data_IF_827323966897
#
_entry.id   IF_827323966897
#
_cell.length_a   1.000
_cell.length_b   1.000
_cell.length_c   1.000
_cell.angle_alpha   90.00
_cell.angle_beta   90.00
_cell.angle_gamma   90.00
#
_symmetry.space_group_name_H-M   'P 1'
#
loop_
_entity.id
_entity.type
_entity.pdbx_description
1 polymer ?
#
# COMPACT_ATOMS: atom_id res chain seq x y z
N UNK A 1 18.00 -0.42 -49.88
CA UNK A 1 17.17 -1.45 -49.09
C UNK A 1 17.68 -2.07 -48.05
N UNK A 2 17.60 -1.34 -46.89
CA UNK A 2 18.18 -1.63 -45.31
C UNK A 2 16.81 -2.49 -44.80
N UNK A 3 17.89 -3.53 -44.57
CA UNK A 3 16.88 -4.87 -43.10
C UNK A 3 17.00 -4.33 -42.07
N UNK A 4 16.15 -4.06 -41.13
CA UNK A 4 15.91 -3.82 -39.89
C UNK A 4 15.96 -5.03 -39.22
N UNK A 5 17.34 -5.48 -39.06
CA UNK A 5 17.40 -6.57 -37.61
C UNK A 5 16.51 -6.21 -36.45
N UNK A 6 15.79 -7.12 -36.19
CA UNK A 6 15.05 -7.80 -34.90
C UNK A 6 16.01 -8.55 -34.31
N UNK A 7 16.08 -7.73 -33.41
CA UNK A 7 16.95 -8.63 -32.34
C UNK A 7 16.18 -8.91 -31.30
N UNK A 8 15.83 -10.18 -31.11
CA UNK A 8 14.70 -10.79 -30.07
C UNK A 8 15.25 -10.49 -28.56
N UNK A 9 14.39 -9.78 -28.04
CA UNK A 9 14.85 -9.44 -26.30
C UNK A 9 14.67 -10.52 -25.68
N UNK A 10 15.82 -11.58 -25.41
CA UNK A 10 15.96 -12.82 -24.18
C UNK A 10 15.69 -12.08 -23.05
N UNK A 11 14.37 -12.11 -22.54
CA UNK A 11 13.58 -12.04 -21.13
C UNK A 11 14.29 -12.87 -20.42
N UNK A 12 15.59 -12.78 -19.74
CA UNK A 12 15.90 -13.94 -18.69
C UNK A 12 14.68 -14.16 -17.51
N UNK A 13 14.47 -14.53 -17.86
CA UNK A 13 12.87 -15.71 -16.87
C UNK A 13 14.15 -15.98 -15.30
N UNK A 14 14.29 -15.25 -14.74
CA UNK A 14 14.45 -14.73 -13.11
C UNK A 14 13.08 -15.37 -12.35
N UNK A 15 13.25 -16.38 -12.19
CA UNK A 15 12.38 -17.02 -11.11
C UNK A 15 12.45 -16.52 -9.45
N UNK A 16 11.92 -15.04 -9.97
CA UNK A 16 11.39 -14.28 -8.23
C UNK A 16 10.03 -15.56 -8.43
N UNK A 17 9.60 -16.41 -7.38
CA UNK A 17 8.43 -16.79 -7.16
C UNK A 17 7.54 -15.83 -6.67
N UNK A 18 7.33 -14.93 -6.95
CA UNK A 18 6.32 -14.15 -6.87
C UNK A 18 5.00 -14.98 -6.72
N UNK A 19 4.90 -15.20 -4.92
CA UNK A 19 3.70 -15.58 -4.34
C UNK A 19 2.27 -14.79 -4.86
N UNK A 20 1.98 -15.48 -6.22
CA UNK A 20 0.41 -13.92 -6.51
C UNK A 20 -0.50 -14.20 -5.31
N UNK A 21 -0.64 -13.21 -5.26
CA UNK A 21 -1.85 -12.58 -4.01
C UNK A 21 -2.74 -13.13 -4.90
N UNK A 22 -3.30 -14.41 -4.34
CA UNK A 22 -4.53 -15.30 -4.58
C UNK A 22 -5.65 -14.27 -4.11
N UNK A 23 -6.25 -13.41 -4.96
CA UNK A 23 -7.45 -12.67 -4.31
C UNK A 23 -8.58 -14.16 -4.77
N UNK A 24 -9.38 -14.57 -3.90
CA UNK A 24 -10.54 -15.12 -4.21
C UNK A 24 -11.33 -14.30 -3.53
N UNK A 25 -11.97 -13.59 -4.55
CA UNK A 25 -12.87 -12.17 -3.69
C UNK A 25 -13.93 -13.10 -3.82
N UNK A 26 -14.36 -13.32 -2.19
CA UNK A 26 -15.71 -13.42 -2.01
C UNK A 26 -16.68 -11.78 -2.31
N UNK A 27 -18.06 -12.31 -2.95
CA UNK A 27 -18.29 -11.11 -3.23
C UNK A 27 -18.59 -9.60 -2.16
N UNK A 28 -18.11 -10.48 -1.12
CA UNK A 28 -17.97 -9.16 0.30
C UNK A 28 -16.98 -8.13 0.26
N UNK A 29 -16.20 -8.16 -0.44
CA UNK A 29 -14.77 -7.17 -0.87
C UNK A 29 -15.06 -6.73 -2.19
N UNK A 30 -16.11 -6.93 -2.39
CA UNK A 30 -16.02 -6.33 -4.00
C UNK A 30 -16.97 -4.71 -4.05
N UNK A 31 -17.45 -4.53 -2.77
CA UNK A 31 -18.07 -3.09 -2.40
C UNK A 31 -17.33 -2.71 -1.65
N UNK A 32 -17.42 -1.31 -2.54
CA UNK A 32 -16.54 0.12 -1.33
C UNK A 32 -17.86 0.02 0.12
N UNK A 33 -17.52 1.04 0.95
CA UNK A 33 -17.96 1.42 2.31
C UNK A 33 -17.89 1.71 2.79
N UNK A 34 -18.74 3.00 2.64
CA UNK A 34 -18.96 4.21 3.62
C UNK A 34 -18.61 4.36 4.92
N UNK A 35 -17.78 4.66 5.49
CA UNK A 35 -17.27 4.42 6.61
C UNK A 35 -18.16 5.24 7.98
N UNK A 36 -18.72 4.82 8.76
CA UNK A 36 -19.34 5.31 10.08
C UNK A 36 -18.26 4.99 11.40
N UNK A 37 -18.65 5.45 12.26
CA UNK A 37 -18.01 5.09 13.71
C UNK A 37 -19.13 3.59 14.14
N UNK A 38 -20.44 3.41 13.65
CA UNK A 38 -21.16 1.94 13.49
C UNK A 38 -20.79 1.02 13.04
N UNK A 39 -20.35 1.20 11.34
CA UNK A 39 -19.89 0.23 10.78
C UNK A 39 -18.81 -0.11 10.74
N UNK A 40 -17.64 0.50 11.44
CA UNK A 40 -16.44 0.70 11.37
C UNK A 40 -15.41 -0.63 12.13
N UNK A 41 -16.37 -1.00 13.56
CA UNK A 41 -15.37 -2.23 14.02
C UNK A 41 -15.77 -3.65 13.12
N UNK A 42 -17.08 -3.39 12.40
CA UNK A 42 -17.35 -4.75 11.00
C UNK A 42 -16.29 -4.54 9.81
N UNK A 43 -16.18 -3.37 9.30
CA UNK A 43 -14.75 -3.33 8.78
C UNK A 43 -13.84 -3.96 8.93
N UNK A 44 -13.14 -2.88 9.64
CA UNK A 44 -11.74 -2.95 10.44
C UNK A 44 -11.40 -4.62 10.40
N UNK A 45 -12.70 -5.47 11.05
CA UNK A 45 -12.34 -7.08 11.19
C UNK A 45 -12.39 -7.62 10.23
N UNK A 46 -12.75 -7.31 8.91
CA UNK A 46 -12.76 -8.05 7.87
C UNK A 46 -11.26 -7.42 6.69
N UNK A 47 -10.93 -6.65 6.90
CA UNK A 47 -9.67 -5.86 6.20
C UNK A 47 -9.07 -6.99 7.39
N UNK A 48 -9.00 -6.77 8.69
CA UNK A 48 -7.59 -7.25 9.67
C UNK A 48 -7.35 -8.93 9.00
N UNK A 49 -9.12 -9.83 8.39
CA UNK A 49 -9.05 -11.09 8.26
C UNK A 49 -7.66 -10.75 6.23
N UNK A 50 -8.93 -10.22 5.79
CA UNK A 50 -7.70 -10.24 4.40
C UNK A 50 -6.41 -10.14 4.56
N UNK A 51 -5.96 -9.33 5.59
CA UNK A 51 -4.12 -8.91 5.20
C UNK A 51 -3.83 -10.36 6.24
N UNK A 52 -4.40 -10.65 6.99
CA UNK A 52 -3.99 -11.86 7.77
C UNK A 52 -3.92 -12.86 7.06
N UNK A 53 -4.80 -13.27 6.46
CA UNK A 53 -4.63 -14.11 4.83
C UNK A 53 -3.05 -14.45 4.22
N UNK A 54 -3.07 -12.79 3.82
CA UNK A 54 -1.82 -12.51 3.01
C UNK A 54 -0.59 -12.26 3.75
N UNK A 55 -0.33 -12.42 5.50
CA UNK A 55 0.52 -12.27 6.25
C UNK A 55 0.54 -10.70 5.92
N UNK A 56 0.03 -9.37 6.16
CA UNK A 56 0.32 -8.19 5.71
C UNK A 56 -0.10 -7.50 7.03
N UNK A 57 -0.75 -8.28 8.11
CA UNK A 57 -1.01 -7.61 9.54
C UNK A 57 -0.11 -6.73 10.48
N UNK A 58 0.66 -7.10 9.74
CA UNK A 58 2.42 -6.51 11.01
C UNK A 58 2.48 -4.81 10.41
N UNK A 59 1.98 -4.89 9.20
CA UNK A 59 2.23 -3.31 8.49
C UNK A 59 1.45 -2.49 9.28
N UNK A 60 0.20 -2.96 8.95
CA UNK A 60 -1.02 -1.91 9.83
C UNK A 60 -1.06 -1.42 10.99
N UNK A 61 -0.16 -2.57 11.81
CA UNK A 61 -0.02 -2.72 13.00
C UNK A 61 1.61 -1.58 13.65
N UNK A 62 2.41 -1.68 12.42
CA UNK A 62 3.50 -1.47 13.15
C UNK A 62 4.21 -0.27 11.74
N UNK A 63 4.69 0.89 12.11
CA UNK A 63 5.41 1.82 11.62
C UNK A 63 6.65 0.89 10.53
N UNK A 64 6.38 -0.05 9.84
CA UNK A 64 7.68 -0.73 9.19
C UNK A 64 8.03 0.13 8.17
N UNK A 65 6.95 0.62 7.17
CA UNK A 65 7.95 1.21 5.93
C UNK A 65 7.88 2.73 6.36
N UNK A 66 9.32 3.79 6.30
CA UNK A 66 8.72 4.92 6.81
C UNK A 66 9.67 5.83 4.95
N UNK A 67 8.19 6.93 4.94
CA UNK A 67 8.45 7.35 3.45
C UNK A 67 9.18 8.88 4.32
N UNK A 68 9.98 9.40 3.72
CA UNK A 68 10.73 10.74 3.69
C UNK A 68 10.17 11.60 2.75
N UNK A 69 10.00 13.03 3.09
CA UNK A 69 9.96 13.95 1.88
C UNK A 69 11.48 14.53 1.54
N UNK A 70 11.43 14.42 0.02
CA UNK A 70 12.64 15.02 -0.91
C UNK A 70 13.55 15.81 -0.21
N UNK A 71 12.64 16.96 0.20
CA UNK A 71 12.97 18.69 0.38
C UNK A 71 13.61 18.46 2.36
N UNK A 72 13.14 17.68 2.73
CA UNK A 72 13.55 17.22 4.83
C UNK A 72 14.50 16.47 4.36
N UNK A 73 15.02 15.98 3.71
CA UNK A 73 16.78 14.70 3.70
C UNK A 73 17.87 16.22 3.35
N UNK A 74 18.58 16.39 4.33
CA UNK A 74 20.24 16.68 4.09
C UNK A 74 21.37 16.17 3.43
N UNK A 75 20.76 14.55 3.51
CA UNK A 75 21.94 13.86 2.71
C UNK A 75 21.71 13.59 1.25
N UNK A 76 22.57 12.80 0.78
CA UNK A 76 22.88 12.44 -0.45
C UNK A 76 21.45 11.63 -0.85
N UNK A 77 20.81 11.78 -2.03
CA UNK A 77 19.30 11.29 -2.17
C UNK A 77 20.05 9.83 -3.16
N UNK A 78 21.04 9.51 -3.47
CA UNK A 78 20.81 8.55 -4.55
C UNK A 78 21.32 7.15 -3.74
N UNK A 79 21.75 7.51 -2.51
CA UNK A 79 21.00 5.97 -1.60
C UNK A 79 19.77 5.75 -0.51
N UNK A 80 18.85 6.29 -1.35
CA UNK A 80 17.25 5.81 -1.36
C UNK A 80 16.47 5.45 -2.41
N UNK A 81 15.76 4.54 -2.38
CA UNK A 81 14.86 4.59 -3.38
C UNK A 81 13.42 5.32 -3.22
N UNK A 82 13.12 5.86 -4.79
CA UNK A 82 12.55 6.80 -5.47
C UNK A 82 11.07 5.92 -4.99
N UNK A 83 9.98 6.80 -4.63
CA UNK A 83 8.37 6.35 -4.18
C UNK A 83 8.09 6.63 -5.82
N UNK A 84 7.42 5.55 -6.64
CA UNK A 84 7.31 5.83 -7.97
C UNK A 84 5.94 6.30 -8.43
N UNK A 85 5.25 6.30 -7.17
CA UNK A 85 3.48 6.98 -7.01
C UNK A 85 3.76 8.46 -6.45
N UNK A 86 4.65 8.76 -6.14
CA UNK A 86 4.85 10.14 -5.68
C UNK A 86 6.37 11.00 -5.29
N UNK A 87 6.74 11.30 -6.74
CA UNK A 87 8.18 11.76 -6.54
C UNK A 87 8.72 13.10 -5.61
N UNK A 88 7.73 13.39 -4.69
CA UNK A 88 7.86 14.20 -3.41
C UNK A 88 8.89 13.11 -2.35
N UNK A 89 8.53 12.16 -2.22
CA UNK A 89 9.14 11.20 -1.55
C UNK A 89 10.09 10.17 -2.08
N UNK A 90 10.89 9.76 -0.96
CA UNK A 90 11.86 8.37 -0.73
C UNK A 90 11.25 7.55 0.19
N UNK A 91 11.90 6.65 -0.05
CA UNK A 91 12.08 5.30 1.44
C UNK A 91 13.22 5.41 2.36
N UNK A 92 12.68 5.23 3.17
CA UNK A 92 14.47 5.47 4.48
C UNK A 92 15.38 4.06 4.32
N UNK A 93 15.98 4.69 4.61
CA UNK A 93 17.01 3.59 4.38
C UNK A 93 16.74 2.36 5.25
N UNK A 94 16.79 1.22 4.67
CA UNK A 94 16.43 0.13 5.16
C UNK A 94 15.38 -0.22 4.99
N UNK A 95 14.45 -0.06 4.29
CA UNK A 95 13.34 -0.72 3.97
C UNK A 95 13.52 -1.23 2.42
N UNK A 96 13.13 -2.50 2.57
CA UNK A 96 13.28 -3.25 1.51
C UNK A 96 12.68 -3.10 0.33
N UNK A 97 12.39 -3.55 -0.66
CA UNK A 97 11.55 -4.08 -1.68
C UNK A 97 10.28 -4.75 -1.26
N UNK A 98 10.72 -5.79 -0.71
CA UNK A 98 9.52 -6.63 -0.13
C UNK A 98 8.41 -5.56 0.75
N UNK A 99 9.07 -5.01 1.93
CA UNK A 99 8.25 -3.90 2.41
C UNK A 99 7.57 -2.53 1.86
N UNK A 100 8.12 -2.40 0.67
CA UNK A 100 7.40 -1.23 -0.33
C UNK A 100 6.39 -1.89 -0.73
N UNK A 101 6.67 -3.21 -1.63
CA UNK A 101 5.45 -3.59 -2.23
C UNK A 101 4.30 -4.51 -1.36
N UNK A 102 4.57 -4.65 -0.10
CA UNK A 102 3.66 -4.85 0.80
C UNK A 102 2.54 -3.75 0.94
N UNK A 103 3.15 -2.68 1.49
CA UNK A 103 2.88 -1.36 2.06
C UNK A 103 1.95 -0.51 0.39
N UNK A 104 2.23 -0.56 -0.62
CA UNK A 104 1.60 -0.14 -1.75
C UNK A 104 0.55 -1.66 -1.83
N UNK A 105 0.75 -2.80 -1.40
CA UNK A 105 -0.30 -3.48 -1.24
C UNK A 105 -1.90 -3.46 -0.13
N UNK A 106 -1.38 -3.09 0.96
CA UNK A 106 -1.79 -2.65 2.12
C UNK A 106 -2.87 -1.39 1.50
N UNK A 107 -1.89 -0.36 0.78
CA UNK A 107 -2.57 0.94 0.85
C UNK A 107 -3.46 0.42 -0.67
N UNK A 108 -3.46 0.04 -1.52
CA UNK A 108 -4.30 -0.23 -2.16
C UNK A 108 -5.65 -0.97 -1.91
N UNK A 109 -5.14 -2.23 -1.14
CA UNK A 109 -6.75 -3.37 -0.38
C UNK A 109 -7.40 -2.22 0.56
N UNK A 110 -6.85 -1.07 1.21
CA UNK A 110 -7.68 -0.01 1.79
C UNK A 110 -8.57 1.10 1.08
N UNK A 111 -8.04 1.39 0.13
CA UNK A 111 -8.12 2.74 -0.63
C UNK A 111 -9.65 1.90 -1.51
N UNK A 112 -9.22 0.45 -1.92
CA UNK A 112 -10.38 -0.12 -2.83
C UNK A 112 -11.68 -0.84 -1.71
N UNK A 113 -11.66 -0.78 -0.75
CA UNK A 113 -12.59 -1.11 0.41
C UNK A 113 -13.40 0.18 0.87
N UNK A 114 -12.81 1.34 0.53
CA UNK A 114 -13.55 2.54 0.79
C UNK A 114 -14.59 3.09 0.15
N UNK A 115 -15.42 3.43 0.65
CA UNK A 115 -16.40 4.48 -0.20
C UNK A 115 -15.83 6.07 -0.06
N UNK A 116 -16.24 7.04 -1.31
CA UNK A 116 -15.61 8.01 -1.78
C UNK A 116 -15.47 9.13 -0.54
N UNK A 117 -16.13 9.24 0.37
CA UNK A 117 -16.10 10.30 1.46
C UNK A 117 -14.91 10.07 2.28
N UNK A 118 -14.86 8.78 2.66
CA UNK A 118 -13.91 7.80 3.37
C UNK A 118 -12.27 7.88 2.85
N UNK A 119 -12.64 7.94 1.31
CA UNK A 119 -11.00 8.17 0.84
C UNK A 119 -10.77 9.45 0.70
N UNK A 120 -11.36 10.74 0.70
CA UNK A 120 -10.92 11.35 1.02
C UNK A 120 -10.10 11.75 2.17
N UNK A 121 -10.77 11.32 3.32
CA UNK A 121 -9.55 11.28 4.55
C UNK A 121 -8.30 10.80 4.73
N UNK A 122 -8.50 10.09 3.39
CA UNK A 122 -6.93 9.13 3.31
C UNK A 122 -5.67 9.41 2.33
N UNK A 123 -6.87 9.65 1.39
CA UNK A 123 -5.50 10.44 0.00
C UNK A 123 -4.66 11.54 0.04
N UNK A 124 -4.80 12.62 1.08
CA UNK A 124 -3.89 13.70 1.19
C UNK A 124 -2.81 13.49 2.06
N UNK A 125 -2.85 12.59 3.14
CA UNK A 125 -1.89 12.48 4.35
C UNK A 125 -1.48 11.33 4.16
N UNK A 126 -1.13 10.66 3.14
CA UNK A 126 -1.06 9.17 3.59
C UNK A 126 0.52 8.70 2.62
N UNK A 127 1.67 8.75 3.45
CA UNK A 127 3.02 8.16 3.38
C UNK A 127 2.57 6.82 3.02
N UNK A 128 2.08 6.10 4.18
CA UNK A 128 2.18 4.84 4.10
C UNK A 128 0.88 3.64 4.77
N UNK A 129 0.81 2.71 4.26
CA UNK A 129 -0.41 1.65 5.16
C UNK A 129 -0.91 2.25 6.65
N UNK A 130 0.26 2.22 6.97
CA UNK A 130 0.18 2.44 8.87
C UNK A 130 -0.59 3.89 8.94
N UNK A 131 -0.16 4.26 8.30
CA UNK A 131 -0.63 5.97 8.19
C UNK A 131 -2.13 5.89 8.14
N UNK A 132 -2.57 5.19 7.38
CA UNK A 132 -3.92 4.94 6.69
C UNK A 132 -4.69 4.33 7.47
N UNK A 133 -4.25 3.34 7.83
CA UNK A 133 -5.07 2.48 8.89
C UNK A 133 -5.49 3.38 10.00
N UNK A 134 -4.06 3.91 10.77
CA UNK A 134 -3.93 5.16 12.18
C UNK A 134 -5.45 6.10 11.38
N UNK A 135 -5.48 6.95 10.87
CA UNK A 135 -6.10 8.00 10.37
C UNK A 135 -7.50 7.31 10.65
N UNK A 136 -7.97 6.32 9.57
CA UNK A 136 -9.51 5.64 9.92
C UNK A 136 -9.72 5.14 11.29
N UNK A 137 -8.71 4.90 11.97
CA UNK A 137 -8.96 4.10 13.55
C UNK A 137 -9.29 5.18 14.41
N UNK A 138 -8.30 6.86 14.24
CA UNK A 138 -8.84 8.15 14.65
C UNK A 138 -9.84 8.28 14.75
N UNK A 139 -10.03 8.76 12.99
CA UNK A 139 -11.64 9.14 12.85
C UNK A 139 -12.75 7.94 13.59
N UNK A 140 -12.81 6.52 13.35
CA UNK A 140 -13.79 6.26 13.41
C UNK A 140 -14.04 4.89 14.74
N UNK A 141 -13.05 5.14 15.78
CA UNK A 141 -13.08 4.68 16.49
C UNK A 141 -13.36 5.75 18.33
N UNK A 142 -13.83 6.59 17.46
CA UNK A 142 -14.58 8.06 18.77
C UNK A 142 -15.98 7.65 18.78
N UNK A 143 -16.12 7.17 19.91
CA UNK A 143 -17.75 6.98 20.54
C UNK A 143 -17.69 7.27 21.56
N UNK A 144 -18.99 7.92 21.69
CA UNK A 144 -19.60 9.48 22.66
C UNK A 144 -19.92 9.09 24.25
#
# INVERSE_FOLDING_TARGET
MRTRNNQDIVIEKNKVTRRGINFSYSESFSKTTELTTENYPEWKRKILYLLSINKLTRYVMKPIVNKLRKKDIKDDLSNYIEDELDETFVYGKGTSDVDIDNDITIKWIIMNSLGEESQKLVEGNEKTGFIMWNILKGTFTISI
#
